data_IF_959299161063
#
_entry.id   IF_959299161063
#
_cell.length_a   1.000
_cell.length_b   1.000
_cell.length_c   1.000
_cell.angle_alpha   90.00
_cell.angle_beta   90.00
_cell.angle_gamma   90.00
#
_symmetry.space_group_name_H-M   'P 1'
#
loop_
_entity.id
_entity.type
_entity.pdbx_description
1 polymer ?
#
# COMPACT_ATOMS: atom_id res chain seq x y z
N UNK A 1 43.62 -51.61 -7.47
CA UNK A 1 42.13 -51.79 -7.23
C UNK A 1 41.90 -50.96 -6.14
N UNK A 2 41.53 -49.56 -6.45
CA UNK A 2 41.31 -48.46 -5.62
C UNK A 2 39.74 -48.03 -5.19
N UNK A 3 39.45 -48.26 -3.70
CA UNK A 3 38.35 -48.45 -3.15
C UNK A 3 37.60 -47.06 -3.47
N UNK A 4 36.65 -46.92 -4.33
CA UNK A 4 35.65 -46.12 -4.91
C UNK A 4 35.38 -45.54 -3.71
N UNK A 5 35.21 -44.54 -3.26
CA UNK A 5 34.33 -43.63 -1.99
C UNK A 5 33.04 -43.47 -2.45
N UNK A 6 31.93 -44.74 -1.86
CA UNK A 6 30.67 -44.05 -2.16
C UNK A 6 29.98 -43.63 -0.86
N UNK A 7 29.02 -42.94 -1.04
CA UNK A 7 28.17 -41.64 -0.05
C UNK A 7 27.74 -41.88 1.46
N UNK A 8 28.25 -40.25 1.70
CA UNK A 8 28.16 -39.74 2.79
C UNK A 8 26.39 -39.40 2.53
N UNK A 9 25.88 -39.16 1.41
CA UNK A 9 24.04 -38.79 1.25
C UNK A 9 23.53 -39.57 2.01
N UNK A 10 23.55 -40.83 1.74
CA UNK A 10 22.89 -41.80 2.37
C UNK A 10 22.64 -41.98 3.48
N UNK A 11 23.49 -41.16 4.86
CA UNK A 11 23.07 -40.86 6.09
C UNK A 11 22.65 -39.82 6.79
N UNK A 12 22.15 -38.69 5.41
CA UNK A 12 21.65 -37.22 6.15
C UNK A 12 19.93 -38.07 5.94
N UNK A 13 19.27 -38.60 5.33
CA UNK A 13 17.85 -39.16 5.28
C UNK A 13 17.75 -39.78 6.47
N UNK A 14 18.51 -40.90 6.63
CA UNK A 14 18.03 -41.66 8.15
C UNK A 14 18.16 -40.46 9.10
N UNK A 15 19.23 -39.59 9.44
CA UNK A 15 19.08 -38.66 10.44
C UNK A 15 18.06 -37.83 10.28
N UNK A 16 17.60 -37.69 9.63
CA UNK A 16 16.05 -36.25 8.79
C UNK A 16 15.05 -37.10 8.96
N UNK A 17 14.81 -38.57 9.19
CA UNK A 17 13.79 -39.22 9.99
C UNK A 17 13.87 -39.74 11.28
N UNK A 18 15.15 -39.27 11.79
CA UNK A 18 14.98 -39.45 13.45
C UNK A 18 14.63 -37.85 14.01
N UNK A 19 15.12 -36.94 13.25
CA UNK A 19 14.66 -35.14 13.82
C UNK A 19 13.41 -35.12 13.80
N UNK A 20 12.67 -36.03 13.04
CA UNK A 20 11.31 -36.17 12.92
C UNK A 20 10.78 -36.61 13.46
N UNK A 21 10.83 -37.71 14.73
CA UNK A 21 10.63 -38.54 15.58
C UNK A 21 10.90 -37.87 16.92
N UNK A 22 11.63 -37.33 16.88
CA UNK A 22 12.52 -36.74 18.66
C UNK A 22 12.77 -35.35 18.22
N UNK A 23 12.84 -34.63 17.65
CA UNK A 23 12.98 -33.45 17.03
C UNK A 23 11.55 -32.36 17.20
N UNK A 24 11.79 -31.07 17.38
CA UNK A 24 10.84 -29.96 16.98
C UNK A 24 11.22 -29.49 15.42
N UNK A 25 10.62 -29.64 14.41
CA UNK A 25 11.03 -29.01 12.80
C UNK A 25 9.71 -28.02 12.59
N UNK A 26 10.24 -27.15 11.91
CA UNK A 26 8.98 -26.44 11.17
C UNK A 26 9.37 -26.50 9.62
N UNK A 27 8.36 -26.64 8.67
CA UNK A 27 8.64 -27.20 7.37
C UNK A 27 7.72 -26.16 6.48
N UNK A 28 8.27 -25.91 5.24
CA UNK A 28 7.63 -25.09 4.41
C UNK A 28 8.39 -23.38 4.37
N UNK A 29 8.44 -22.14 3.70
CA UNK A 29 9.17 -21.21 2.77
C UNK A 29 8.26 -20.21 4.04
N UNK A 30 7.18 -20.06 4.61
CA UNK A 30 6.62 -18.83 5.36
C UNK A 30 7.00 -19.09 6.63
N UNK A 31 6.74 -20.51 7.47
CA UNK A 31 7.28 -20.89 8.26
C UNK A 31 8.58 -20.84 8.80
N UNK A 32 9.51 -21.19 7.68
CA UNK A 32 11.21 -20.96 7.86
C UNK A 32 11.56 -19.72 8.16
N UNK A 33 10.86 -18.94 6.91
CA UNK A 33 11.26 -16.79 7.48
C UNK A 33 10.80 -16.76 8.52
N UNK A 34 9.85 -17.46 9.09
CA UNK A 34 9.11 -16.89 10.85
C UNK A 34 9.88 -17.18 11.51
N UNK A 35 10.35 -18.63 11.35
CA UNK A 35 11.27 -19.35 12.68
C UNK A 35 12.44 -18.27 12.60
N UNK A 36 13.46 -18.21 11.38
CA UNK A 36 14.15 -17.61 11.36
C UNK A 36 14.06 -16.16 11.52
N UNK A 37 13.18 -15.52 11.33
CA UNK A 37 13.20 -13.96 12.15
C UNK A 37 12.96 -13.73 13.52
N UNK A 38 12.39 -15.37 14.60
CA UNK A 38 12.33 -15.12 15.72
C UNK A 38 13.74 -16.03 16.28
N UNK A 39 14.52 -16.23 15.78
CA UNK A 39 16.29 -16.59 15.92
C UNK A 39 16.16 -18.13 16.72
N UNK A 40 14.93 -18.51 16.51
CA UNK A 40 15.02 -19.76 17.13
C UNK A 40 15.41 -21.06 16.07
N UNK A 41 15.69 -20.61 14.72
CA UNK A 41 16.19 -21.95 13.86
C UNK A 41 17.80 -21.67 13.82
N UNK A 42 17.93 -23.60 14.16
CA UNK A 42 19.13 -23.84 14.48
C UNK A 42 19.93 -24.80 13.30
N UNK A 43 19.29 -25.04 12.14
CA UNK A 43 20.06 -25.36 10.62
C UNK A 43 18.44 -25.06 9.92
N UNK A 44 18.94 -25.02 8.61
CA UNK A 44 17.91 -24.94 7.54
C UNK A 44 18.48 -25.64 6.47
N UNK A 45 17.21 -26.19 6.31
CA UNK A 45 17.41 -27.16 4.63
C UNK A 45 17.06 -26.80 3.51
N UNK A 46 17.56 -26.77 2.42
CA UNK A 46 16.72 -26.13 1.55
C UNK A 46 17.22 -27.18 0.09
N UNK A 47 16.08 -27.71 -0.75
CA UNK A 47 15.84 -28.54 -1.39
C UNK A 47 16.78 -27.84 -2.65
N UNK A 48 17.22 -28.65 -3.72
CA UNK A 48 17.65 -28.45 -5.02
C UNK A 48 16.61 -27.62 -5.85
N UNK A 49 15.08 -27.90 -5.79
CA UNK A 49 14.61 -27.52 -6.98
C UNK A 49 13.59 -26.30 -6.54
N UNK A 50 14.45 -25.43 -5.60
CA UNK A 50 13.99 -24.39 -5.22
C UNK A 50 14.42 -23.31 -5.73
N UNK A 51 13.03 -22.08 -6.27
CA UNK A 51 13.26 -21.42 -7.25
C UNK A 51 14.78 -20.23 -6.76
N UNK A 52 15.14 -19.45 -7.53
CA UNK A 52 16.72 -18.83 -7.07
C UNK A 52 16.18 -17.68 -6.21
N UNK A 53 15.38 -16.93 -6.02
CA UNK A 53 14.64 -15.89 -6.08
C UNK A 53 14.45 -16.02 -4.24
N UNK A 54 13.77 -17.41 -4.11
CA UNK A 54 13.47 -17.94 -2.48
C UNK A 54 14.53 -18.52 -2.15
N UNK A 55 15.29 -19.10 -2.65
CA UNK A 55 16.59 -19.72 -2.26
C UNK A 55 17.90 -18.30 -1.62
N UNK A 56 17.90 -17.25 -2.41
CA UNK A 56 18.79 -16.28 -1.65
C UNK A 56 18.37 -15.35 -1.08
N UNK A 57 16.66 -15.27 -1.06
CA UNK A 57 16.46 -14.61 0.00
C UNK A 57 16.26 -15.60 1.47
N UNK A 58 16.43 -16.82 1.63
CA UNK A 58 16.78 -17.99 2.76
C UNK A 58 17.88 -17.74 3.12
N UNK A 59 18.92 -17.56 2.05
CA UNK A 59 20.23 -17.93 2.55
C UNK A 59 20.32 -16.28 3.49
N UNK A 60 20.18 -15.45 2.63
CA UNK A 60 20.25 -14.19 3.14
C UNK A 60 19.82 -13.98 4.51
N UNK A 61 18.33 -14.49 5.30
CA UNK A 61 17.87 -14.34 6.28
C UNK A 61 18.71 -15.69 7.58
N UNK A 62 18.94 -16.71 6.63
CA UNK A 62 19.86 -17.68 7.67
C UNK A 62 21.09 -17.09 8.14
N UNK A 63 21.93 -16.37 7.40
CA UNK A 63 22.84 -15.67 7.34
C UNK A 63 22.88 -14.78 8.66
N UNK A 64 21.80 -13.68 8.97
CA UNK A 64 21.67 -12.69 9.22
C UNK A 64 21.22 -13.40 10.92
N UNK A 65 20.30 -14.56 10.55
CA UNK A 65 20.03 -15.40 12.04
C UNK A 65 21.52 -16.30 12.73
N UNK A 66 22.64 -16.38 12.41
CA UNK A 66 23.58 -17.18 12.34
C UNK A 66 22.89 -18.65 12.28
N UNK A 67 22.39 -18.80 11.21
CA UNK A 67 22.41 -20.35 11.48
C UNK A 67 23.00 -20.87 10.53
N UNK A 68 23.26 -22.22 10.33
CA UNK A 68 23.83 -23.04 9.18
C UNK A 68 22.52 -23.47 8.60
N UNK A 69 23.15 -23.67 6.75
CA UNK A 69 22.14 -23.55 5.56
C UNK A 69 22.75 -25.21 5.28
N UNK A 70 22.05 -26.22 4.84
CA UNK A 70 22.17 -26.78 4.30
C UNK A 70 21.74 -27.16 3.11
N UNK A 71 22.30 -27.26 1.84
CA UNK A 71 21.31 -27.53 0.23
C UNK A 71 21.49 -29.27 0.48
N UNK A 72 20.27 -29.74 0.25
CA UNK A 72 19.57 -30.69 -0.37
C UNK A 72 19.94 -31.22 -1.28
N UNK A 73 21.00 -32.11 -1.86
CA UNK A 73 21.20 -32.79 -3.43
C UNK A 73 19.55 -33.22 -4.09
N UNK A 74 18.69 -33.49 -3.34
CA UNK A 74 17.67 -34.10 -3.88
C UNK A 74 16.30 -32.96 -4.17
N UNK A 75 15.28 -33.56 -4.93
CA UNK A 75 14.46 -32.47 -4.95
C UNK A 75 13.38 -32.34 -3.83
N UNK A 76 12.09 -31.57 -4.05
CA UNK A 76 11.43 -31.37 -3.04
C UNK A 76 10.44 -32.80 -2.60
N UNK A 77 10.14 -33.67 -3.63
CA UNK A 77 9.53 -34.72 -3.21
C UNK A 77 10.69 -35.85 -2.12
N UNK A 78 11.86 -36.11 -2.74
CA UNK A 78 12.64 -36.56 -1.79
C UNK A 78 13.11 -36.12 -0.67
N UNK A 79 12.85 -34.64 -0.11
CA UNK A 79 13.20 -34.24 1.26
C UNK A 79 12.13 -34.44 1.90
N UNK A 80 10.38 -34.32 1.32
CA UNK A 80 9.37 -34.73 2.03
C UNK A 80 9.02 -36.11 2.35
N UNK A 81 9.43 -37.23 1.33
CA UNK A 81 9.92 -38.51 1.96
C UNK A 81 11.12 -39.01 2.72
N UNK A 82 12.06 -38.26 2.75
CA UNK A 82 13.17 -37.87 3.99
C UNK A 82 12.61 -37.57 5.49
N UNK A 83 11.56 -36.78 5.59
CA UNK A 83 10.68 -36.14 6.17
C UNK A 83 9.77 -37.02 6.51
N UNK A 84 9.24 -38.25 6.16
CA UNK A 84 8.12 -39.00 6.32
C UNK A 84 6.53 -38.40 6.14
N UNK A 85 6.94 -37.28 5.07
CA UNK A 85 5.53 -36.42 4.81
C UNK A 85 5.44 -36.72 3.39
N UNK A 86 4.23 -37.10 3.43
CA UNK A 86 3.25 -37.32 1.82
C UNK A 86 3.27 -36.67 0.88
N UNK A 87 3.50 -34.82 1.70
CA UNK A 87 3.67 -33.69 0.68
C UNK A 87 4.72 -32.95 0.43
N UNK A 88 4.95 -32.55 -0.85
CA UNK A 88 6.28 -31.81 -1.04
C UNK A 88 7.14 -30.47 -0.44
N UNK A 89 7.98 -30.54 0.13
CA UNK A 89 8.42 -29.65 1.18
C UNK A 89 9.78 -29.35 0.68
N UNK A 90 9.59 -27.73 0.26
CA UNK A 90 10.77 -27.14 -0.28
C UNK A 90 11.90 -26.71 0.56
N UNK A 91 11.72 -26.26 1.88
CA UNK A 91 12.14 -26.03 2.58
C UNK A 91 12.53 -26.34 4.13
N UNK A 92 13.02 -26.61 5.30
CA UNK A 92 13.01 -26.89 6.19
C UNK A 92 13.57 -26.46 7.20
N UNK A 93 13.46 -26.00 8.54
CA UNK A 93 13.93 -25.57 9.62
C UNK A 93 13.78 -26.30 10.54
N UNK A 94 15.03 -26.74 11.74
CA UNK A 94 15.39 -27.13 12.49
C UNK A 94 15.28 -26.82 13.78
N UNK A 95 14.40 -27.00 14.30
CA UNK A 95 14.44 -25.78 16.04
C UNK A 95 15.27 -26.65 17.17
N UNK A 96 15.14 -27.72 17.75
CA UNK A 96 15.83 -29.17 17.80
C UNK A 96 15.72 -30.24 17.11
N UNK A 97 17.12 -30.84 17.33
CA UNK A 97 17.37 -31.82 16.69
C UNK A 97 17.01 -33.27 17.46
N UNK A 98 17.14 -33.51 18.56
CA UNK A 98 16.54 -34.59 19.63
C UNK A 98 17.66 -35.35 19.64
N UNK A 99 17.41 -36.67 19.29
CA UNK A 99 19.21 -37.64 19.66
C UNK A 99 19.46 -37.69 17.99
N UNK A 100 19.29 -37.03 17.38
CA UNK A 100 20.14 -36.66 16.18
C UNK A 100 21.09 -35.61 16.02
N UNK A 101 22.23 -36.57 14.90
CA UNK A 101 23.53 -35.40 15.11
C UNK A 101 23.58 -34.35 14.10
N UNK A 102 22.64 -34.11 13.36
CA UNK A 102 22.72 -33.52 11.91
C UNK A 102 23.19 -31.98 12.54
N UNK A 103 23.24 -31.48 13.75
CA UNK A 103 23.86 -30.20 14.18
C UNK A 103 25.37 -30.26 14.14
N UNK A 104 26.00 -31.58 14.71
CA UNK A 104 27.20 -31.85 14.69
C UNK A 104 28.25 -31.80 13.51
N UNK A 105 27.02 -32.68 12.50
CA UNK A 105 27.84 -32.81 11.22
C UNK A 105 28.40 -31.22 10.15
N UNK A 106 27.46 -30.54 10.55
CA UNK A 106 27.64 -29.01 9.77
C UNK A 106 28.13 -28.26 10.13
N UNK A 107 28.88 -28.20 12.11
CA UNK A 107 29.18 -27.12 12.68
C UNK A 107 30.58 -26.59 12.24
N UNK A 108 31.01 -26.65 10.51
CA UNK A 108 32.10 -26.18 10.13
C UNK A 108 31.30 -24.68 9.57
N UNK A 109 31.79 -23.84 10.11
CA UNK A 109 31.49 -22.40 9.98
C UNK A 109 32.08 -22.21 8.48
N UNK A 110 31.36 -22.10 7.07
CA UNK A 110 32.29 -22.20 5.69
C UNK A 110 32.51 -20.07 5.95
N UNK A 111 33.62 -19.59 6.54
CA UNK A 111 34.53 -18.28 6.01
C UNK A 111 34.27 -18.35 4.69
N UNK A 112 33.51 -17.31 4.14
CA UNK A 112 33.04 -17.35 2.85
C UNK A 112 34.63 -16.01 2.51
N UNK A 113 35.71 -16.54 2.12
CA UNK A 113 36.59 -16.22 1.45
C UNK A 113 36.05 -15.91 0.07
N UNK A 114 36.41 -14.22 -0.06
CA UNK A 114 35.80 -13.77 -1.41
C UNK A 114 37.03 -13.63 -1.87
N UNK A 115 37.53 -14.33 -2.99
CA UNK A 115 38.40 -14.50 -3.90
C UNK A 115 37.77 -15.32 -5.24
N UNK A 116 37.96 -14.55 -6.76
CA UNK A 116 38.22 -15.19 -7.30
C UNK A 116 37.11 -15.71 -8.69
N UNK A 117 36.14 -14.58 -8.90
CA UNK A 117 36.06 -15.06 -10.27
C UNK A 117 35.19 -13.89 -11.26
N UNK A 118 35.54 -13.05 -11.63
CA UNK A 118 35.62 -11.57 -12.38
C UNK A 118 35.02 -12.51 -14.05
N UNK A 119 34.10 -11.07 -13.91
CA UNK A 119 33.53 -11.19 -15.63
C UNK A 119 32.11 -11.76 -16.05
N UNK A 120 30.91 -11.34 -16.17
CA UNK A 120 31.06 -10.02 -17.20
C UNK A 120 29.84 -9.43 -16.42
N UNK A 121 29.91 -8.20 -17.31
CA UNK A 121 28.99 -6.68 -17.19
C UNK A 121 28.76 -6.24 -18.88
N UNK A 122 27.70 -5.72 -19.04
CA UNK A 122 27.60 -4.45 -19.86
C UNK A 122 26.43 -3.91 -19.21
N UNK A 123 25.73 -2.65 -19.82
CA UNK A 123 26.36 -1.39 -19.02
C UNK A 123 25.33 -0.38 -18.81
N UNK A 124 26.14 0.16 -17.84
CA UNK A 124 25.71 1.66 -17.11
C UNK A 124 24.27 2.55 -17.90
N UNK A 125 23.81 3.92 -17.26
CA UNK A 125 24.50 4.65 -16.59
C UNK A 125 23.44 5.41 -15.20
N UNK A 126 24.58 6.13 -14.41
CA UNK A 126 23.99 7.34 -13.78
C UNK A 126 23.31 6.90 -12.04
N UNK A 127 23.78 7.21 -11.13
CA UNK A 127 24.01 8.26 -9.97
C UNK A 127 24.83 8.52 -9.15
N UNK A 128 24.73 10.07 -9.36
CA UNK A 128 26.04 10.77 -8.44
C UNK A 128 25.54 10.85 -6.54
N UNK A 129 26.55 10.80 -6.22
CA UNK A 129 27.06 11.50 -4.58
C UNK A 129 26.20 11.78 -3.84
N UNK A 130 26.01 11.49 -2.92
CA UNK A 130 26.05 12.50 -1.44
C UNK A 130 27.21 11.63 -0.12
N UNK A 131 27.66 12.46 0.53
CA UNK A 131 29.06 11.95 1.26
C UNK A 131 28.45 11.09 2.81
N UNK A 132 29.70 10.71 3.36
CA UNK A 132 29.51 9.75 4.83
C UNK A 132 29.77 11.39 5.74
N UNK A 133 28.61 11.23 6.74
CA UNK A 133 28.72 11.75 8.13
C UNK A 133 29.12 11.00 9.50
N UNK A 134 29.83 11.63 10.30
CA UNK A 134 30.84 10.31 11.56
C UNK A 134 30.06 9.91 12.22
N UNK A 135 30.76 9.16 12.96
CA UNK A 135 30.50 8.30 14.67
C UNK A 135 31.34 9.72 15.49
N UNK A 136 30.69 9.44 16.49
CA UNK A 136 31.20 9.18 18.04
C UNK A 136 29.79 9.41 18.83
N UNK A 137 30.39 8.59 20.07
CA UNK A 137 29.90 8.36 20.92
C UNK A 137 28.87 8.19 22.00
N UNK A 138 28.32 7.65 23.02
CA UNK A 138 28.17 6.35 23.70
C UNK A 138 27.32 6.40 24.51
N UNK A 139 27.13 4.94 24.94
CA UNK A 139 26.19 4.28 25.77
C UNK A 139 25.11 4.90 26.59
N UNK A 140 23.57 3.93 26.66
CA UNK A 140 22.68 4.14 27.59
C UNK A 140 21.97 3.24 27.27
N UNK A 141 21.63 2.22 28.34
CA UNK A 141 20.63 1.98 28.96
C UNK A 141 19.72 0.61 27.49
N UNK A 142 19.85 -0.58 27.60
CA UNK A 142 19.24 -1.50 26.81
C UNK A 142 17.94 -1.57 27.69
N UNK A 143 16.96 -1.11 27.51
CA UNK A 143 15.15 -1.03 27.55
C UNK A 143 15.07 -1.99 26.27
N UNK A 144 15.12 -3.24 26.71
CA UNK A 144 14.24 -4.09 25.33
C UNK A 144 13.02 -3.48 24.91
N UNK A 145 13.01 -2.28 24.25
CA UNK A 145 11.60 -2.27 23.85
C UNK A 145 11.07 -3.41 22.62
N UNK A 146 9.99 -3.84 23.41
CA UNK A 146 9.12 -5.06 22.60
C UNK A 146 8.44 -3.83 21.17
N UNK A 147 8.28 -5.20 20.90
CA UNK A 147 8.17 -4.81 18.77
C UNK A 147 6.55 -3.99 19.62
N UNK A 148 6.71 -3.20 19.15
CA UNK A 148 4.80 -2.17 19.06
C UNK A 148 3.65 -3.19 19.16
N UNK A 149 3.39 -4.01 19.44
CA UNK A 149 2.16 -4.50 19.22
C UNK A 149 0.90 -3.59 18.78
N UNK A 150 1.06 -3.73 17.83
CA UNK A 150 -0.27 -2.50 17.47
C UNK A 150 -1.42 -2.88 17.10
N UNK A 151 -1.99 -2.48 18.53
CA UNK A 151 -3.06 -2.50 19.04
C UNK A 151 -4.10 -2.66 17.97
N UNK A 152 -4.62 -3.05 17.19
CA UNK A 152 -5.23 -3.44 16.04
C UNK A 152 -6.90 -2.95 16.71
N UNK A 153 -6.85 -1.60 16.68
CA UNK A 153 -8.26 -0.81 17.74
C UNK A 153 -9.88 -1.50 16.78
N UNK A 154 -9.22 -0.61 14.92
CA UNK A 154 -9.68 -0.62 13.87
C UNK A 154 -9.57 -2.13 12.57
N UNK A 155 -10.76 -2.26 12.71
CA UNK A 155 -11.39 -3.51 11.80
C UNK A 155 -10.59 -3.20 10.48
N UNK A 156 -10.24 -4.40 9.68
CA UNK A 156 -9.36 -3.85 8.34
C UNK A 156 -11.20 -3.70 7.38
N UNK A 157 -10.19 -2.54 6.50
CA UNK A 157 -11.12 -2.12 5.59
C UNK A 157 -12.05 -3.29 4.57
N UNK A 158 -11.45 -4.32 4.75
CA UNK A 158 -12.18 -5.74 3.59
C UNK A 158 -13.78 -5.75 4.62
N UNK A 159 -13.93 -5.46 5.40
CA UNK A 159 -15.19 -5.79 6.82
C UNK A 159 -15.89 -4.54 5.86
N UNK A 160 -16.03 -3.36 5.58
CA UNK A 160 -16.52 -2.19 5.26
C UNK A 160 -16.65 -1.96 3.56
N UNK A 161 -15.93 -2.62 2.91
CA UNK A 161 -15.59 -2.59 1.39
C UNK A 161 -16.75 -2.38 0.75
N UNK A 162 -17.31 -3.14 0.66
CA UNK A 162 -19.35 -3.12 0.14
C UNK A 162 -20.49 -2.10 0.30
N UNK A 163 -21.15 -1.93 -0.36
CA UNK A 163 -22.08 -1.10 -0.35
C UNK A 163 -23.63 -2.07 0.16
N UNK A 164 -22.75 -2.47 1.39
CA UNK A 164 -24.07 -3.58 1.83
C UNK A 164 -25.60 -2.44 2.53
N UNK A 165 -25.54 -1.85 3.16
CA UNK A 165 -26.54 -1.07 3.81
C UNK A 165 -26.93 -0.01 3.26
N UNK A 166 -28.46 0.52 3.88
CA UNK A 166 -28.95 1.83 3.40
C UNK A 166 -28.12 2.83 3.54
N UNK A 167 -27.90 4.36 2.98
CA UNK A 167 -27.05 5.18 3.43
C UNK A 167 -27.55 5.72 4.90
N UNK A 168 -26.41 5.53 5.56
CA UNK A 168 -26.48 6.01 7.23
C UNK A 168 -26.00 7.18 7.65
N UNK A 169 -26.22 8.30 7.30
CA UNK A 169 -25.09 9.64 7.92
C UNK A 169 -25.64 9.99 9.09
N UNK A 170 -24.70 11.01 9.30
CA UNK A 170 -24.77 11.78 10.73
C UNK A 170 -25.97 12.62 10.85
N UNK A 171 -26.27 12.59 11.38
CA UNK A 171 -27.93 12.70 11.62
C UNK A 171 -28.88 13.00 13.44
N UNK A 172 -30.26 13.80 13.40
CA UNK A 172 -30.69 13.71 14.83
C UNK A 172 -30.41 12.81 15.35
N UNK A 173 -30.45 11.84 14.58
CA UNK A 173 -31.12 10.18 15.39
C UNK A 173 -29.47 9.48 15.08
N UNK A 174 -28.16 9.94 14.82
CA UNK A 174 -26.85 9.38 14.81
C UNK A 174 -26.23 10.68 15.43
N UNK A 175 -26.40 10.72 17.01
CA UNK A 175 -25.34 11.77 17.13
C UNK A 175 -23.71 11.71 17.72
N UNK A 176 -23.30 10.14 18.07
CA UNK A 176 -22.26 9.84 18.47
C UNK A 176 -21.43 9.73 17.59
N UNK A 177 -21.15 10.31 16.55
CA UNK A 177 -20.45 9.88 15.52
C UNK A 177 -19.34 10.24 15.13
N UNK A 178 -17.86 9.80 15.03
CA UNK A 178 -16.82 10.10 15.17
C UNK A 178 -16.42 10.78 14.03
N UNK A 179 -15.03 11.76 14.14
CA UNK A 179 -15.30 13.20 13.27
C UNK A 179 -14.29 12.15 12.25
N UNK A 180 -14.37 12.20 10.69
CA UNK A 180 -14.05 12.03 9.59
C UNK A 180 -12.53 12.55 9.58
N UNK A 181 -11.41 11.72 9.57
CA UNK A 181 -10.00 11.90 9.46
C UNK A 181 -9.96 12.93 8.62
N UNK A 182 -10.11 12.81 7.09
CA UNK A 182 -9.98 13.46 5.61
C UNK A 182 -11.13 14.89 6.78
N UNK A 183 -10.16 16.19 6.83
CA UNK A 183 -10.78 17.19 7.02
C UNK A 183 -10.73 18.75 5.93
N UNK A 184 -9.43 18.32 4.87
CA UNK A 184 -9.08 19.01 3.80
C UNK A 184 -9.57 18.72 2.55
N UNK A 185 -10.45 19.38 1.91
CA UNK A 185 -10.77 18.71 0.59
C UNK A 185 -10.24 19.16 -0.70
N UNK A 186 -9.88 20.50 -0.89
CA UNK A 186 -8.85 21.78 -1.54
C UNK A 186 -7.45 21.51 -1.24
N UNK A 187 -6.43 21.70 -2.08
CA UNK A 187 -5.09 21.70 -1.47
C UNK A 187 -4.40 22.63 -2.92
N UNK A 188 -3.06 23.09 -2.63
CA UNK A 188 -2.21 23.97 -3.54
C UNK A 188 -2.66 25.38 -3.60
N UNK A 189 -2.64 25.80 -4.86
CA UNK A 189 -2.89 27.20 -5.12
C UNK A 189 -4.63 27.15 -5.23
N UNK A 190 -5.85 26.81 -4.48
CA UNK A 190 -6.92 26.76 -4.42
C UNK A 190 -7.66 28.06 -4.90
N UNK A 191 -6.78 29.02 -4.50
CA UNK A 191 -7.66 30.73 -4.57
C UNK A 191 -7.20 31.03 -6.66
N UNK A 192 -6.37 29.79 -7.12
CA UNK A 192 -5.98 29.84 -8.67
C UNK A 192 -6.77 30.88 -9.37
N UNK A 193 -7.09 31.37 -10.15
CA UNK A 193 -7.82 31.65 -11.56
C UNK A 193 -8.11 30.94 -13.01
N UNK A 194 -9.15 30.57 -13.47
CA UNK A 194 -9.54 29.55 -13.71
C UNK A 194 -8.73 29.25 -15.52
N UNK A 195 -8.01 30.16 -15.48
CA UNK A 195 -7.09 30.97 -17.25
C UNK A 195 -6.15 30.10 -16.53
N UNK A 196 -5.04 29.93 -15.54
CA UNK A 196 -3.82 29.61 -14.83
C UNK A 196 -3.65 28.03 -15.18
N UNK A 197 -4.87 27.09 -14.34
CA UNK A 197 -4.69 25.92 -15.22
C UNK A 197 -5.98 24.97 -15.95
N UNK A 198 -5.13 25.28 -17.41
CA UNK A 198 -6.03 24.31 -17.95
C UNK A 198 -6.53 22.91 -18.23
N UNK A 199 -5.39 22.33 -17.54
CA UNK A 199 -4.89 21.00 -17.81
C UNK A 199 -6.16 20.52 -16.71
N UNK A 200 -6.95 19.25 -16.69
CA UNK A 200 -7.25 18.34 -15.37
C UNK A 200 -7.43 17.08 -15.65
N UNK A 201 -6.54 16.62 -14.51
CA UNK A 201 -6.85 15.02 -14.55
C UNK A 201 -7.60 14.42 -13.56
N UNK A 202 -8.61 13.51 -13.73
CA UNK A 202 -9.39 12.66 -12.58
C UNK A 202 -8.77 11.15 -12.47
N UNK A 203 -9.07 11.13 -11.27
CA UNK A 203 -9.13 9.86 -10.80
C UNK A 203 -10.33 9.15 -10.28
N UNK A 204 -10.89 8.04 -11.34
CA UNK A 204 -12.23 7.63 -11.46
C UNK A 204 -12.02 6.46 -10.78
N UNK A 205 -13.42 6.11 -10.03
CA UNK A 205 -13.21 4.71 -9.73
C UNK A 205 -14.83 3.93 -10.91
N UNK A 206 -13.72 2.23 -11.07
CA UNK A 206 -14.21 1.92 -11.86
C UNK A 206 -14.97 0.27 -11.21
N UNK A 207 -15.19 0.79 -9.57
CA UNK A 207 -16.11 -0.19 -8.55
C UNK A 207 -17.14 0.28 -8.05
N UNK A 208 -17.63 -0.11 -7.57
CA UNK A 208 -18.76 -0.09 -6.80
C UNK A 208 -18.93 -0.25 -5.15
N UNK A 209 -18.36 0.96 -4.43
CA UNK A 209 -17.66 0.62 -3.11
C UNK A 209 -17.88 1.76 -2.24
N UNK A 210 -17.18 1.38 -0.96
CA UNK A 210 -16.71 2.18 0.16
C UNK A 210 -15.43 2.50 0.44
N UNK A 211 -15.09 3.92 0.29
CA UNK A 211 -13.70 4.40 0.86
C UNK A 211 -13.59 5.24 1.79
N UNK A 212 -12.79 4.56 3.05
CA UNK A 212 -12.60 5.18 4.24
C UNK A 212 -11.96 6.82 4.26
N UNK A 213 -12.51 7.30 5.20
CA UNK A 213 -12.21 8.45 5.12
C UNK A 213 -10.69 8.68 5.74
N UNK A 214 -10.12 7.75 6.00
CA UNK A 214 -8.48 7.85 6.65
C UNK A 214 -7.82 7.14 4.74
N UNK A 215 -8.33 6.70 4.64
CA UNK A 215 -7.70 6.07 3.00
C UNK A 215 -7.54 7.57 1.98
N UNK A 216 -8.88 8.08 2.35
CA UNK A 216 -8.99 9.16 1.54
C UNK A 216 -7.71 10.39 1.96
N UNK A 217 -7.84 10.17 3.13
CA UNK A 217 -6.72 11.53 3.70
C UNK A 217 -4.83 10.80 3.28
N UNK A 218 -5.06 9.34 3.66
CA UNK A 218 -3.70 8.97 2.99
C UNK A 218 -3.72 8.85 1.62
N UNK A 219 -4.49 9.38 0.65
CA UNK A 219 -4.20 9.55 -0.60
C UNK A 219 -4.35 11.05 -0.86
N UNK A 220 -4.91 11.67 -0.26
CA UNK A 220 -4.67 13.09 -0.13
C UNK A 220 -3.35 13.35 0.53
N UNK A 221 -2.92 12.94 1.15
CA UNK A 221 -1.72 13.31 1.82
C UNK A 221 -0.43 12.47 0.62
N UNK A 222 -0.54 11.57 -0.18
CA UNK A 222 0.47 10.66 -1.37
C UNK A 222 0.76 11.53 -2.50
N UNK A 223 -0.80 11.95 -2.56
CA UNK A 223 -0.63 13.30 -4.33
C UNK A 223 0.21 14.32 -3.90
N UNK A 224 -0.62 15.04 -2.64
CA UNK A 224 -0.12 16.47 -2.20
C UNK A 224 1.72 16.43 -2.36
N UNK A 225 2.21 15.01 -1.78
CA UNK A 225 3.70 15.29 -1.11
C UNK A 225 4.22 15.42 -2.51
N UNK A 226 4.04 14.59 -3.31
CA UNK A 226 4.36 14.26 -4.69
C UNK A 226 4.40 15.38 -5.37
N UNK A 227 3.44 16.02 -5.84
CA UNK A 227 2.92 17.35 -6.53
C UNK A 227 4.34 18.37 -6.23
N UNK A 228 3.75 18.77 -4.49
CA UNK A 228 4.30 19.71 -4.22
C UNK A 228 6.10 19.60 -4.33
N UNK A 229 6.67 18.25 -4.10
CA UNK A 229 7.80 18.04 -4.60
C UNK A 229 8.20 18.23 -5.87
N UNK A 230 7.16 18.16 -6.97
CA UNK A 230 8.18 17.79 -8.12
C UNK A 230 7.44 18.95 -9.18
N UNK A 231 5.80 20.26 -9.03
CA UNK A 231 5.68 21.19 -9.33
C UNK A 231 5.76 22.08 -8.81
N UNK A 232 6.03 21.96 -7.24
CA UNK A 232 5.78 23.63 -6.55
C UNK A 232 4.38 23.41 -5.60
N UNK A 233 4.46 24.05 -4.52
CA UNK A 233 3.08 24.22 -3.99
C UNK A 233 1.86 25.32 -4.70
N UNK A 234 2.33 26.03 -5.11
CA UNK A 234 1.81 26.99 -6.30
C UNK A 234 1.38 26.52 -7.66
N UNK A 235 1.86 25.42 -8.17
CA UNK A 235 2.11 24.77 -9.46
C UNK A 235 0.67 23.97 -9.62
N UNK A 236 -0.11 23.70 -8.54
CA UNK A 236 -1.54 22.87 -8.59
C UNK A 236 -2.58 23.06 -8.24
N UNK A 237 -3.80 23.13 -8.35
CA UNK A 237 -4.57 22.70 -7.62
C UNK A 237 -5.64 21.26 -7.34
N UNK A 238 -5.57 20.71 -6.26
CA UNK A 238 -6.01 19.45 -5.94
C UNK A 238 -7.07 19.72 -5.13
N UNK A 239 -8.00 18.77 -5.89
CA UNK A 239 -9.28 18.71 -5.03
C UNK A 239 -10.17 17.33 -4.69
N UNK A 240 -10.48 16.59 -3.55
CA UNK A 240 -11.08 15.69 -3.23
C UNK A 240 -12.97 16.30 -3.27
N UNK A 241 -13.50 15.19 -4.41
CA UNK A 241 -14.90 14.81 -4.68
C UNK A 241 -15.51 14.45 -3.75
N UNK A 242 -14.78 13.33 -3.29
CA UNK A 242 -15.41 12.50 -2.26
C UNK A 242 -15.75 12.99 -1.04
N UNK A 243 -16.97 12.72 -0.31
CA UNK A 243 -17.18 12.93 1.18
C UNK A 243 -17.49 12.18 1.76
N UNK A 244 -16.84 11.75 3.09
CA UNK A 244 -17.27 10.40 4.27
C UNK A 244 -18.95 10.62 4.75
N UNK A 245 -19.65 10.66 4.20
CA UNK A 245 -21.09 10.65 4.92
C UNK A 245 -21.26 9.51 5.87
N UNK A 246 -21.10 8.11 4.81
CA UNK A 246 -21.68 7.12 5.42
C UNK A 246 -20.91 6.52 6.65
N UNK A 247 -21.94 6.50 7.47
CA UNK A 247 -21.54 6.20 9.09
C UNK A 247 -21.73 4.49 9.35
N UNK A 248 -20.48 4.12 9.31
CA UNK A 248 -20.01 2.43 9.68
C UNK A 248 -19.98 2.15 11.13
N UNK A 249 -20.55 1.16 11.45
CA UNK A 249 -21.14 0.35 12.62
C UNK A 249 -19.98 -0.38 13.08
N UNK A 250 -20.26 -0.99 14.34
CA UNK A 250 -19.39 -2.25 14.98
C UNK A 250 -20.10 -1.99 16.39
N UNK A 251 -20.58 -3.85 16.22
CA UNK A 251 -20.91 -4.68 17.11
C UNK A 251 -19.63 -5.45 17.75
N UNK A 252 -19.57 -4.41 18.96
CA UNK A 252 -17.81 -4.83 19.79
C UNK A 252 -18.41 -5.59 20.67
N UNK A 253 -17.47 -6.81 20.54
CA UNK A 253 -17.37 -7.84 21.43
C UNK A 253 -16.62 -8.10 21.95
N UNK A 254 -16.49 -8.35 23.67
CA UNK A 254 -15.16 -8.56 24.17
C UNK A 254 -14.14 -9.61 23.91
N UNK A 255 -13.01 -9.51 23.77
CA UNK A 255 -12.24 -10.38 24.09
C UNK A 255 -11.26 -10.83 25.19
N UNK A 256 -11.97 -10.54 26.07
CA UNK A 256 -11.23 -11.40 27.66
C UNK A 256 -11.69 -12.68 28.11
N UNK A 257 -11.09 -13.38 28.75
CA UNK A 257 -11.40 -14.43 29.46
C UNK A 257 -12.70 -14.29 29.98
N UNK A 258 -13.84 -14.86 29.93
CA UNK A 258 -14.93 -15.22 31.03
C UNK A 258 -15.66 -13.52 30.43
N UNK A 259 -15.63 -13.52 28.99
CA UNK A 259 -16.37 -12.20 28.26
C UNK A 259 -18.01 -12.94 28.30
N UNK A 260 -18.31 -14.18 28.00
CA UNK A 260 -18.89 -14.74 28.37
C UNK A 260 -20.39 -13.98 29.14
N UNK A 261 -20.44 -14.28 30.08
CA UNK A 261 -21.02 -13.56 31.54
C UNK A 261 -21.41 -12.42 31.46
N UNK A 262 -20.72 -10.90 30.68
CA UNK A 262 -20.99 -9.99 30.45
C UNK A 262 -21.48 -9.67 29.17
N UNK A 263 -21.46 -10.43 28.26
CA UNK A 263 -21.42 -9.96 27.16
C UNK A 263 -22.68 -11.04 26.19
N UNK A 264 -23.67 -10.50 26.07
CA UNK A 264 -25.11 -10.93 25.44
C UNK A 264 -25.32 -11.65 23.88
N UNK A 265 -24.08 -11.99 23.56
CA UNK A 265 -23.34 -11.95 22.10
C UNK A 265 -24.33 -11.00 21.12
N UNK A 266 -25.25 -12.01 20.67
CA UNK A 266 -25.95 -11.32 19.76
C UNK A 266 -27.03 -10.58 19.62
N UNK A 267 -27.52 -10.99 20.70
CA UNK A 267 -29.18 -10.48 21.36
C UNK A 267 -28.52 -8.58 21.67
N UNK A 268 -29.62 -7.88 20.99
CA UNK A 268 -29.41 -6.77 20.54
C UNK A 268 -27.88 -6.10 19.55
N UNK A 269 -27.99 -6.71 18.94
CA UNK A 269 -26.48 -6.49 17.73
C UNK A 269 -26.55 -5.03 16.87
N UNK A 270 -27.50 -3.88 17.13
CA UNK A 270 -27.42 -2.85 16.55
C UNK A 270 -25.80 -2.42 17.23
N UNK A 271 -25.20 -2.09 15.87
CA UNK A 271 -23.77 -1.71 16.41
C UNK A 271 -23.72 -0.13 16.57
N UNK A 272 -22.55 0.31 17.30
CA UNK A 272 -22.18 1.61 17.56
C UNK A 272 -21.43 2.37 16.26
N UNK A 273 -21.20 3.53 16.14
CA UNK A 273 -20.68 4.48 14.86
C UNK A 273 -19.15 4.17 15.36
N UNK A 274 -18.41 3.52 14.58
CA UNK A 274 -17.03 3.36 14.22
C UNK A 274 -16.04 3.95 13.75
N UNK A 275 -16.60 4.96 12.50
CA UNK A 275 -16.04 5.39 11.58
C UNK A 275 -16.83 6.16 10.43
N UNK A 276 -16.39 6.99 9.41
CA UNK A 276 -16.92 7.64 8.26
C UNK A 276 -16.11 7.07 6.80
N UNK A 277 -17.32 6.20 6.07
CA UNK A 277 -16.62 6.82 4.52
C UNK A 277 -17.94 7.34 2.96
N UNK A 278 -17.15 7.10 2.51
CA UNK A 278 -17.36 7.70 0.87
C UNK A 278 -18.16 6.53 0.47
N UNK A 279 -19.41 6.46 -0.05
CA UNK A 279 -19.69 5.35 -1.47
C UNK A 279 -19.77 5.83 -2.22
N UNK A 280 -18.78 5.35 -3.15
CA UNK A 280 -18.66 5.61 -4.63
C UNK A 280 -19.73 5.03 -5.38
N UNK A 281 -19.77 5.12 -6.82
CA UNK A 281 -19.90 4.58 -7.68
C UNK A 281 -19.34 4.25 -8.89
N UNK A 282 -19.84 3.08 -10.11
CA UNK A 282 -18.69 3.22 -10.98
C UNK A 282 -19.30 4.67 -11.83
N UNK A 283 -17.65 4.92 -12.16
CA UNK A 283 -17.62 6.03 -13.08
C UNK A 283 -17.58 7.29 -12.41
N UNK A 284 -17.27 7.41 -10.85
CA UNK A 284 -17.71 8.65 -10.41
C UNK A 284 -16.13 9.05 -10.03
N UNK A 285 -15.82 10.46 -9.96
CA UNK A 285 -14.69 10.61 -9.85
C UNK A 285 -14.63 10.63 -8.24
N UNK A 286 -12.81 10.36 -7.45
CA UNK A 286 -12.90 10.69 -6.03
C UNK A 286 -11.63 11.77 -6.16
N UNK A 287 -10.65 11.93 -6.82
CA UNK A 287 -9.89 13.27 -6.98
C UNK A 287 -9.44 13.51 -8.49
N UNK A 288 -9.51 15.16 -8.36
CA UNK A 288 -9.63 15.95 -9.33
C UNK A 288 -8.26 16.89 -8.82
N UNK A 289 -7.11 16.85 -10.34
CA UNK A 289 -5.96 17.53 -9.93
C UNK A 289 -6.14 18.90 -11.77
N UNK A 290 -6.27 19.98 -10.79
CA UNK A 290 -6.04 20.84 -12.58
C UNK A 290 -4.36 21.70 -12.08
N UNK A 291 -4.08 21.35 -13.46
CA UNK A 291 -2.07 22.20 -13.55
C UNK A 291 -2.16 23.39 -14.83
N UNK A 292 -0.82 23.30 -15.04
CA UNK A 292 -0.89 23.74 -16.49
C UNK A 292 -0.36 22.30 -16.83
N UNK A 293 -0.22 22.75 -18.21
CA UNK A 293 0.21 21.48 -19.21
C UNK A 293 1.32 20.85 -19.29
N UNK A 294 2.27 21.81 -18.93
CA UNK A 294 3.58 20.85 -18.78
C UNK A 294 3.82 19.96 -17.64
N UNK A 295 3.00 19.87 -16.29
CA UNK A 295 2.71 19.35 -15.39
C UNK A 295 1.94 17.92 -15.67
N UNK A 296 1.52 17.57 -16.53
CA UNK A 296 1.00 16.76 -17.22
C UNK A 296 1.07 14.97 -15.92
N UNK A 297 2.47 15.08 -16.60
CA UNK A 297 3.34 13.58 -16.40
C UNK A 297 3.55 13.61 -14.30
N UNK A 298 3.40 15.07 -14.07
CA UNK A 298 3.55 14.80 -13.03
C UNK A 298 2.32 14.36 -12.06
N UNK A 299 1.16 14.88 -12.60
CA UNK A 299 -0.48 15.12 -11.77
C UNK A 299 -0.39 13.65 -12.36
N UNK A 300 -0.50 13.05 -13.66
CA UNK A 300 -1.17 11.44 -13.36
C UNK A 300 0.25 10.41 -12.71
N UNK A 301 1.34 10.87 -12.32
CA UNK A 301 2.13 9.92 -11.54
C UNK A 301 1.69 9.85 -9.88
N UNK A 302 1.23 11.24 -9.98
CA UNK A 302 0.63 11.84 -8.41
C UNK A 302 -0.49 11.14 -7.65
N UNK A 303 -1.60 10.97 -9.16
CA UNK A 303 -2.33 9.90 -9.17
C UNK A 303 -2.64 8.93 -9.09
N UNK A 304 -1.73 8.12 -9.29
CA UNK A 304 -1.34 7.15 -10.13
C UNK A 304 -0.77 5.96 -7.84
N UNK A 305 0.13 7.02 -7.66
CA UNK A 305 0.73 7.17 -6.38
C UNK A 305 -0.27 6.59 -5.38
N UNK A 306 -1.35 7.68 -5.66
CA UNK A 306 -2.48 7.37 -4.44
C UNK A 306 -3.58 6.39 -4.87
N UNK A 307 -3.63 5.48 -6.32
CA UNK A 307 -4.43 4.70 -6.11
C UNK A 307 -3.65 3.33 -5.42
N UNK A 308 -2.81 3.13 -4.99
CA UNK A 308 -2.73 2.43 -3.86
C UNK A 308 -3.04 2.53 -2.62
N UNK A 309 -3.25 3.43 -1.79
CA UNK A 309 -4.24 3.71 -0.96
C UNK A 309 -6.17 3.82 -0.93
N UNK A 310 -6.37 3.48 -1.87
CA UNK A 310 -7.72 2.95 -2.09
C UNK A 310 -7.85 1.30 -2.60
N UNK A 311 -8.91 0.37 -2.37
CA UNK A 311 -9.45 -0.82 -2.29
C UNK A 311 -9.10 -0.36 -3.58
N UNK A 312 -10.20 -1.80 -4.70
CA UNK A 312 -10.86 -1.96 -6.06
C UNK A 312 -9.99 -1.07 -7.34
N UNK A 313 -10.56 -1.06 -7.84
CA UNK A 313 -9.52 -0.67 -9.54
C UNK A 313 -9.96 1.04 -9.89
N UNK A 314 -9.27 1.57 -9.96
CA UNK A 314 -9.64 3.24 -10.00
C UNK A 314 -8.16 3.18 -11.16
N UNK A 315 -9.35 4.18 -12.63
CA UNK A 315 -8.56 4.46 -13.90
C UNK A 315 -8.11 6.08 -13.35
N UNK A 316 -7.16 6.68 -14.00
CA UNK A 316 -6.89 7.96 -14.31
C UNK A 316 -7.27 8.17 -15.61
N UNK A 317 -8.14 9.33 -15.97
CA UNK A 317 -8.42 10.04 -16.83
C UNK A 317 -8.42 12.11 -17.26
N UNK A 318 -7.49 11.77 -18.13
CA UNK A 318 -7.14 12.99 -18.84
C UNK A 318 -8.38 13.98 -19.12
N UNK A 319 -9.24 15.00 -18.48
CA UNK A 319 -9.56 15.73 -19.26
C UNK A 319 -10.04 16.51 -20.23
N UNK A 320 -11.34 16.24 -21.51
CA UNK A 320 -10.83 17.24 -22.39
C UNK A 320 -11.74 18.71 -22.05
N UNK A 321 -11.95 18.92 -20.42
CA UNK A 321 -12.93 19.85 -20.25
C UNK A 321 -11.87 20.94 -19.86
N UNK A 322 -11.73 22.64 -20.01
CA UNK A 322 -10.65 23.58 -19.38
C UNK A 322 -10.68 23.39 -17.25
N UNK A 323 -9.78 22.91 -16.82
CA UNK A 323 -9.63 22.88 -15.31
C UNK A 323 -10.86 22.07 -15.05
N UNK A 324 -11.64 22.90 -13.54
CA UNK A 324 -12.65 22.24 -13.03
C UNK A 324 -13.82 22.69 -13.68
N UNK A 325 -13.79 23.11 -14.84
CA UNK A 325 -15.43 23.75 -15.45
C UNK A 325 -15.86 22.85 -16.10
N UNK A 326 -17.46 22.69 -16.45
CA UNK A 326 -17.98 21.98 -17.52
C UNK A 326 -17.87 21.85 -18.62
N UNK A 327 -17.26 22.72 -19.41
CA UNK A 327 -16.58 23.30 -20.69
C UNK A 327 -15.74 22.47 -21.26
N UNK A 328 -15.76 22.39 -22.50
CA UNK A 328 -14.12 21.65 -22.98
C UNK A 328 -13.72 22.87 -23.54
N UNK A 329 -12.38 22.50 -23.86
CA UNK A 329 -11.33 23.19 -23.69
C UNK A 329 -11.76 24.28 -24.97
N UNK A 330 -11.46 23.89 -26.44
CA UNK A 330 -12.28 24.61 -27.54
C UNK A 330 -13.27 25.62 -27.12
N UNK A 331 -14.33 25.38 -26.51
CA UNK A 331 -15.31 25.55 -26.32
C UNK A 331 -15.17 26.98 -25.15
N UNK A 332 -14.15 26.74 -24.51
CA UNK A 332 -13.63 27.23 -23.22
C UNK A 332 -13.22 28.76 -23.81
N UNK A 333 -12.40 28.60 -25.01
CA UNK A 333 -11.81 29.59 -25.35
C UNK A 333 -12.49 30.76 -26.46
N UNK A 334 -13.73 30.04 -26.84
CA UNK A 334 -14.19 30.84 -27.54
C UNK A 334 -15.41 31.60 -26.85
N UNK A 335 -16.12 31.31 -25.99
CA UNK A 335 -16.55 31.88 -24.63
C UNK A 335 -15.76 32.94 -23.92
N UNK A 336 -14.29 32.92 -24.12
CA UNK A 336 -13.23 33.64 -23.29
C UNK A 336 -13.51 35.02 -24.40
N UNK A 337 -13.13 34.64 -25.57
CA UNK A 337 -12.88 35.75 -26.69
C UNK A 337 -14.18 36.71 -26.79
N UNK A 338 -15.75 35.74 -26.74
CA UNK A 338 -16.78 36.62 -26.88
C UNK A 338 -17.15 37.14 -25.65
N UNK A 339 -16.30 37.34 -24.26
CA UNK A 339 -16.78 37.96 -23.11
C UNK A 339 -18.00 37.30 -22.09
N UNK A 340 -18.14 36.02 -22.79
CA UNK A 340 -19.14 35.82 -22.06
C UNK A 340 -18.53 34.81 -20.60
N UNK A 341 -17.14 35.30 -20.29
CA UNK A 341 -16.87 34.47 -19.05
C UNK A 341 -16.58 35.84 -18.08
N UNK A 342 -16.98 35.37 -16.55
CA UNK A 342 -16.89 36.33 -15.54
C UNK A 342 -15.85 35.91 -14.62
N UNK A 343 -14.62 35.75 -14.14
CA UNK A 343 -14.45 35.32 -13.26
C UNK A 343 -14.65 35.32 -11.76
N UNK A 344 -14.74 34.44 -11.19
CA UNK A 344 -15.30 34.53 -9.83
C UNK A 344 -14.61 33.70 -9.03
N UNK A 345 -12.92 34.66 -8.54
CA UNK A 345 -12.36 33.51 -7.84
C UNK A 345 -11.54 32.67 -8.18
N UNK A 346 -12.09 31.16 -7.89
CA UNK A 346 -11.46 29.82 -7.67
C UNK A 346 -12.24 29.58 -9.34
N UNK A 347 -13.36 30.18 -9.52
CA UNK A 347 -14.23 29.52 -10.27
C UNK A 347 -14.63 30.35 -11.64
N UNK A 348 -15.56 30.33 -12.76
CA UNK A 348 -16.14 31.25 -13.74
C UNK A 348 -17.42 31.38 -13.47
N UNK A 349 -18.06 32.21 -13.59
CA UNK A 349 -19.60 32.61 -14.11
C UNK A 349 -19.77 32.25 -15.61
N UNK A 350 -20.54 31.91 -16.12
CA UNK A 350 -21.34 31.84 -17.49
C UNK A 350 -22.16 33.21 -17.73
N UNK A 351 -22.34 33.86 -18.95
CA UNK A 351 -23.23 34.57 -19.51
C UNK A 351 -24.35 33.66 -20.12
N UNK A 352 -25.86 33.61 -18.83
CA UNK A 352 -27.13 32.86 -19.79
C UNK A 352 -27.84 33.25 -20.06
N UNK A 353 -28.67 32.80 -21.33
CA UNK A 353 -29.38 33.27 -22.19
C UNK A 353 -30.87 33.87 -21.45
N UNK A 354 -31.28 33.91 -20.06
CA UNK A 354 -32.05 34.06 -19.23
C UNK A 354 -31.91 34.91 -18.22
N UNK A 355 -33.10 35.16 -17.42
CA UNK A 355 -33.15 36.63 -16.77
C UNK A 355 -33.19 38.26 -17.45
N UNK A 356 -33.27 38.93 -16.54
CA UNK A 356 -32.95 40.35 -16.51
C UNK A 356 -31.94 41.13 -17.20
N UNK A 357 -32.77 41.34 -18.88
CA UNK A 357 -31.09 41.82 -19.97
C UNK A 357 -30.55 42.86 -18.90
N UNK A 358 -30.80 44.31 -18.21
CA UNK A 358 -29.88 45.14 -17.81
C UNK A 358 -28.62 44.13 -17.10
N UNK A 359 -29.41 43.48 -15.96
CA UNK A 359 -28.51 43.04 -15.23
C UNK A 359 -27.44 41.88 -16.16
N UNK A 360 -27.79 41.28 -17.08
CA UNK A 360 -26.90 40.59 -18.21
C UNK A 360 -25.76 41.72 -18.60
N UNK A 361 -26.40 42.74 -19.05
CA UNK A 361 -25.60 43.78 -19.83
C UNK A 361 -24.40 44.33 -18.91
N UNK A 362 -25.08 44.56 -17.19
CA UNK A 362 -23.94 45.53 -16.40
C UNK A 362 -22.83 44.33 -16.12
N UNK A 363 -23.13 43.05 -16.04
CA UNK A 363 -22.44 42.42 -15.40
C UNK A 363 -21.34 41.61 -16.50
N UNK A 364 -21.56 41.66 -17.39
CA UNK A 364 -21.12 40.93 -18.81
C UNK A 364 -20.92 42.03 -19.94
N UNK A 365 -20.44 43.31 -19.99
CA UNK A 365 -20.48 44.37 -20.80
C UNK A 365 -19.76 43.80 -22.21
N UNK A 366 -18.29 42.92 -22.20
CA UNK A 366 -17.92 42.73 -22.95
C UNK A 366 -18.79 41.87 -24.41
N UNK A 367 -19.45 40.96 -23.94
CA UNK A 367 -20.40 39.93 -24.69
C UNK A 367 -21.21 40.82 -25.30
N UNK A 368 -21.74 41.87 -25.04
CA UNK A 368 -22.24 43.07 -25.79
C UNK A 368 -22.14 43.80 -26.65
N UNK A 369 -20.76 44.13 -26.51
CA UNK A 369 -20.14 45.29 -26.98
C UNK A 369 -19.41 44.52 -28.55
N UNK A 370 -19.34 43.18 -28.47
CA UNK A 370 -18.61 42.47 -29.24
C UNK A 370 -20.27 41.77 -30.53
N UNK A 371 -21.00 41.94 -30.27
CA UNK A 371 -22.03 41.82 -30.82
C UNK A 371 -22.44 43.15 -31.53
N UNK A 372 -22.54 44.20 -31.11
CA UNK A 372 -22.58 45.61 -32.01
C UNK A 372 -20.90 45.66 -33.34
#
# INVERSE_FOLDING_TARGET
MAPKSKKNADSINSRLALVMKSGKVTLGYKSTIKTLRSGKAKLVIIAANTPPLRKSELEYYAMLAKAPVHHFSGNNIELGTACGKLFRTSTMAVLDAGDSDILTSHGRCLEINVGSACAQKPPLPFRLSTPPFSTTSPFAGSAARSPPTLKMARRPARCYRYCKNKPYPKSRFNRGVPDPKIRIFDLGRKKANVDDFPLCVHMVSNEYEQLSSEALEAARICANKYLVKITGKEGFHMRVRVHPFHVIRINKMLSCAGADRLQTGMRGAFGKPQGTVARVNIGQIILSVRTRDSNRAAAIEALRRSMYKFPGRQKIVVSKNWGFTPVRREDYIQLRNEGKLKQDGAYVQFLRGHGLVENNMKRFPDAYESQA
#
